data_IF_107656767158
#
_entry.id   IF_107656767158
#
_cell.length_a   1.000
_cell.length_b   1.000
_cell.length_c   1.000
_cell.angle_alpha   90.00
_cell.angle_beta   90.00
_cell.angle_gamma   90.00
#
_symmetry.space_group_name_H-M   'P 1'
#
loop_
_entity.id
_entity.type
_entity.pdbx_description
1 polymer ?
#
# COMPACT_ATOMS: atom_id res chain seq x y z
N UNK A 1 -2.53 11.36 10.07
CA UNK A 1 -2.48 10.42 9.35
C UNK A 1 -3.57 9.86 9.18
N UNK A 2 -4.75 10.33 7.82
CA UNK A 2 -5.71 9.48 7.75
C UNK A 2 -5.79 8.34 6.83
N UNK A 3 -7.21 7.90 6.26
CA UNK A 3 -6.82 7.24 5.52
C UNK A 3 -6.92 7.02 4.09
N UNK A 4 -7.23 8.21 3.52
CA UNK A 4 -6.53 9.19 2.56
C UNK A 4 -4.94 9.33 2.05
N UNK A 5 -4.45 9.60 3.76
CA UNK A 5 -2.94 9.60 3.44
C UNK A 5 -2.00 8.28 2.84
N UNK A 6 -2.93 6.84 3.46
CA UNK A 6 -2.51 5.74 3.17
C UNK A 6 -2.83 5.20 1.78
N UNK A 7 -4.12 5.55 1.08
CA UNK A 7 -4.28 5.39 0.17
C UNK A 7 -3.88 6.04 -1.24
N UNK A 8 -3.40 7.25 -1.22
CA UNK A 8 -2.34 7.79 -1.87
C UNK A 8 -0.82 7.25 -1.70
N UNK A 9 -0.45 6.83 -0.70
CA UNK A 9 0.81 6.59 -0.09
C UNK A 9 0.82 4.90 -0.56
N UNK A 10 -0.15 3.84 -1.09
CA UNK A 10 -0.37 2.33 -1.45
C UNK A 10 -0.50 2.94 -3.32
N UNK A 11 -1.12 3.64 -3.65
CA UNK A 11 -1.65 4.10 -4.77
C UNK A 11 0.02 4.72 -5.66
N UNK A 12 0.76 5.29 -4.91
CA UNK A 12 2.19 6.18 -5.36
C UNK A 12 3.12 4.62 -5.42
N UNK A 13 3.07 3.70 -4.75
CA UNK A 13 3.73 2.54 -4.97
C UNK A 13 3.40 1.67 -6.05
N UNK A 14 2.14 1.46 -6.38
CA UNK A 14 1.54 0.70 -7.57
C UNK A 14 2.06 1.32 -8.67
N UNK A 15 1.82 2.64 -8.79
CA UNK A 15 2.61 3.48 -10.11
C UNK A 15 4.28 3.71 -10.00
N UNK A 16 4.39 3.49 -9.13
CA UNK A 16 5.99 3.24 -9.09
C UNK A 16 6.64 1.49 -9.40
N UNK A 17 5.87 1.14 -9.63
CA UNK A 17 5.54 -0.50 -10.33
C UNK A 17 5.90 -1.59 -8.74
N UNK A 18 5.74 -1.18 -8.15
CA UNK A 18 5.41 -2.57 -6.97
C UNK A 18 4.23 -3.38 -7.62
N UNK A 19 5.18 -5.02 -7.15
CA UNK A 19 3.98 -6.01 -8.03
C UNK A 19 3.04 -6.49 -6.83
N UNK A 20 3.56 -6.22 -5.22
CA UNK A 20 3.04 -6.63 -3.87
C UNK A 20 3.27 -5.54 -2.93
N UNK A 21 1.74 -4.94 -2.44
CA UNK A 21 1.97 -4.32 -1.22
C UNK A 21 1.11 -5.24 -0.26
N UNK A 22 1.87 -4.62 1.40
CA UNK A 22 0.90 -5.29 1.97
C UNK A 22 1.26 -4.02 3.64
N UNK A 23 -0.14 -3.61 4.12
CA UNK A 23 -0.26 -2.73 5.27
C UNK A 23 -0.29 -3.44 6.22
N UNK A 24 0.45 -3.04 7.72
CA UNK A 24 0.68 -4.07 8.81
C UNK A 24 0.41 -5.60 8.56
N UNK A 25 1.09 -6.54 7.51
CA UNK A 25 1.19 -7.62 7.06
C UNK A 25 0.11 -8.29 6.42
N UNK A 26 -1.40 -7.23 5.56
CA UNK A 26 -2.14 -7.61 5.21
C UNK A 26 -2.11 -7.47 3.95
N UNK A 27 -1.86 -8.54 2.72
CA UNK A 27 -1.59 -8.29 1.54
C UNK A 27 -2.72 -7.76 0.80
N UNK A 28 -2.48 -6.60 0.20
CA UNK A 28 -3.56 -5.76 -1.03
C UNK A 28 -3.78 -6.63 -2.42
N UNK A 29 -4.85 -6.17 -2.20
CA UNK A 29 -5.33 -6.96 -4.33
C UNK A 29 -5.75 -5.19 -4.68
N UNK A 30 -6.54 -5.53 -5.94
CA UNK A 30 -6.73 -4.41 -6.91
C UNK A 30 -8.22 -3.87 -5.96
N UNK A 31 -9.07 -5.11 -5.49
CA UNK A 31 -10.29 -4.76 -4.77
C UNK A 31 -9.91 -4.25 -3.15
N UNK A 32 -9.17 -4.33 -2.60
CA UNK A 32 -8.76 -3.91 -0.91
C UNK A 32 -9.23 -2.27 -0.98
N UNK A 33 -10.04 -2.57 0.05
CA UNK A 33 -10.49 -0.84 0.36
C UNK A 33 -9.60 -0.71 1.64
N UNK A 34 -9.47 0.65 1.77
CA UNK A 34 -8.86 1.29 2.75
C UNK A 34 -10.06 2.63 2.95
N UNK A 35 -10.11 2.66 4.47
CA UNK A 35 -11.52 3.26 4.83
C UNK A 35 -10.85 4.26 6.44
N UNK A 36 -11.39 4.93 6.85
CA UNK A 36 -11.48 5.84 7.88
C UNK A 36 -12.42 4.87 8.68
N UNK A 37 -12.17 4.46 10.22
CA UNK A 37 -13.44 3.96 10.80
C UNK A 37 -13.01 4.64 12.68
N UNK A 38 -13.58 5.61 12.68
CA UNK A 38 -13.01 6.63 14.23
C UNK A 38 -11.24 7.33 13.61
N UNK A 39 -11.16 6.60 14.71
CA UNK A 39 -9.48 6.79 15.19
C UNK A 39 -8.42 6.00 14.33
N UNK A 40 -9.14 4.59 13.68
CA UNK A 40 -8.18 3.78 12.92
C UNK A 40 -8.58 3.48 11.19
N UNK A 41 -8.03 3.64 10.78
CA UNK A 41 -7.54 2.87 9.29
C UNK A 41 -8.09 1.23 9.05
N UNK A 42 -8.99 1.12 8.65
CA UNK A 42 -9.34 -0.16 8.02
C UNK A 42 -8.98 -0.78 6.71
N UNK A 43 -8.26 -1.86 6.26
CA UNK A 43 -8.13 -2.25 5.01
C UNK A 43 -8.75 -3.52 4.99
N UNK A 44 -9.76 -3.33 4.14
CA UNK A 44 -10.38 -4.38 3.77
C UNK A 44 -11.56 -4.74 5.08
N UNK A 45 -11.52 -5.59 5.90
CA UNK A 45 -12.45 -5.58 7.27
C UNK A 45 -11.18 -6.19 8.27
N UNK A 46 -10.00 -5.65 8.12
CA UNK A 46 -9.24 -5.13 9.49
C UNK A 46 -8.92 -3.79 9.88
N UNK A 47 -9.36 -3.68 11.18
CA UNK A 47 -8.91 -2.15 11.08
C UNK A 47 -7.48 -2.29 11.84
N UNK A 48 -6.62 -1.51 11.73
CA UNK A 48 -5.57 -1.29 12.11
C UNK A 48 -5.17 0.23 12.85
N UNK A 49 -4.72 0.13 13.78
CA UNK A 49 -3.50 1.16 14.71
C UNK A 49 -2.49 1.61 14.15
N UNK A 50 -2.26 2.67 14.55
CA UNK A 50 -0.86 3.20 14.22
C UNK A 50 0.12 2.55 15.29
N UNK A 51 1.62 2.62 15.38
CA UNK A 51 2.16 2.85 13.64
C UNK A 51 1.42 1.85 12.31
N UNK A 52 1.72 2.54 11.19
CA UNK A 52 1.39 1.66 10.08
C UNK A 52 3.06 1.41 9.20
N UNK A 53 3.02 -0.30 9.10
CA UNK A 53 4.12 -0.73 8.37
C UNK A 53 3.41 -0.75 6.93
N UNK A 54 4.25 -0.31 5.70
CA UNK A 54 4.24 -0.46 4.44
C UNK A 54 4.71 -1.22 3.85
N UNK A 55 4.81 -2.50 3.33
CA UNK A 55 6.18 -3.67 2.92
C UNK A 55 5.31 -3.63 1.31
N UNK A 56 6.29 -3.09 0.29
CA UNK A 56 5.92 -3.42 -1.05
C UNK A 56 7.11 -4.19 -1.87
N UNK A 57 7.00 -5.20 -2.39
CA UNK A 57 8.02 -5.91 -3.45
C UNK A 57 7.90 -5.31 -4.76
N UNK A 58 8.91 -5.13 -5.47
CA UNK A 58 9.48 -4.44 -6.20
C UNK A 58 10.66 -4.76 -7.16
N UNK A 59 11.20 -3.87 -7.98
CA UNK A 59 12.61 -3.96 -8.67
C UNK A 59 13.53 -3.04 -7.03
N UNK A 60 14.48 -3.58 -6.55
CA UNK A 60 15.31 -2.90 -5.65
C UNK A 60 15.56 -1.82 -6.47
N UNK A 61 15.69 -1.60 -7.49
CA UNK A 61 17.26 -0.61 -7.83
C UNK A 61 16.53 0.79 -8.03
N UNK A 62 15.12 0.01 -8.56
CA UNK A 62 14.50 1.60 -8.95
C UNK A 62 12.96 2.10 -8.49
N UNK A 63 12.45 1.04 -7.38
CA UNK A 63 10.72 1.56 -6.93
C UNK A 63 11.00 2.44 -5.97
N UNK A 64 12.13 2.55 -5.08
CA UNK A 64 12.05 3.80 -3.93
C UNK A 64 11.95 5.29 -5.05
N UNK A 65 13.17 5.13 -6.12
CA UNK A 65 13.28 6.34 -6.85
C UNK A 65 11.64 6.93 -7.59
N UNK A 66 11.20 5.77 -8.06
CA UNK A 66 10.14 6.01 -8.83
C UNK A 66 9.05 6.37 -7.59
N UNK A 67 8.94 5.72 -6.65
CA UNK A 67 7.99 6.17 -5.99
C UNK A 67 7.96 7.72 -5.44
N UNK A 68 9.00 7.97 -5.23
CA UNK A 68 9.28 10.23 -5.02
C UNK A 68 8.84 10.83 -6.04
N UNK A 69 8.38 9.96 -7.44
CA UNK A 69 8.63 10.68 -8.84
C UNK A 69 6.73 10.72 -8.77
N UNK A 70 5.77 9.62 -8.17
CA UNK A 70 4.67 9.50 -8.13
C UNK A 70 3.83 10.70 -7.17
N UNK A 71 2.59 10.69 -7.00
CA UNK A 71 1.47 11.44 -6.66
C UNK A 71 1.83 11.20 -5.03
N UNK A 72 1.71 9.79 -4.58
CA UNK A 72 1.34 9.85 -3.69
C UNK A 72 3.27 9.45 -3.22
N UNK A 73 4.26 10.06 -3.78
CA UNK A 73 5.47 10.02 -3.22
C UNK A 73 5.72 11.97 -3.02
N UNK A 74 5.14 12.99 -3.80
CA UNK A 74 5.02 13.92 -3.80
C UNK A 74 4.12 14.02 -2.45
N UNK A 75 2.76 14.01 -2.84
CA UNK A 75 2.25 14.28 -1.33
C UNK A 75 2.57 13.72 0.21
N UNK A 76 3.66 12.24 0.37
CA UNK A 76 4.18 12.24 1.67
C UNK A 76 5.20 13.17 1.89
N UNK A 77 6.15 13.95 0.82
CA UNK A 77 6.99 15.01 0.99
C UNK A 77 6.44 16.30 1.58
N UNK A 78 5.08 16.44 0.79
CA UNK A 78 4.15 17.13 1.62
C UNK A 78 4.16 17.44 2.99
N UNK A 79 3.29 15.88 3.32
CA UNK A 79 3.04 15.55 4.67
C UNK A 79 3.95 15.70 5.88
N UNK A 80 5.36 15.17 5.50
CA UNK A 80 6.57 15.34 6.36
C UNK A 80 6.81 16.85 6.76
N UNK A 81 6.89 17.72 5.71
CA UNK A 81 7.30 18.88 5.46
C UNK A 81 6.46 20.26 6.56
N UNK A 82 5.02 19.51 6.56
CA UNK A 82 4.14 20.43 6.69
C UNK A 82 3.42 20.06 7.72
N UNK A 83 3.27 18.67 8.21
CA UNK A 83 2.40 18.45 9.40
C UNK A 83 3.04 17.21 10.12
N UNK A 84 4.47 17.26 10.03
CA UNK A 84 5.30 16.84 11.14
C UNK A 84 5.00 15.18 11.35
N UNK A 85 4.12 14.75 9.87
CA UNK A 85 4.08 13.13 9.92
C UNK A 85 5.66 12.81 9.48
N UNK A 86 6.39 11.55 10.30
CA UNK A 86 7.55 10.91 9.93
C UNK A 86 7.44 9.44 8.74
N UNK A 87 7.75 9.33 8.09
CA UNK A 87 8.62 7.50 7.63
C UNK A 87 9.91 7.51 7.55
N UNK A 88 9.89 6.54 7.35
CA UNK A 88 11.38 5.29 7.49
C UNK A 88 11.22 4.54 6.20
N UNK A 89 11.99 4.88 5.31
CA UNK A 89 11.98 3.33 3.99
C UNK A 89 13.31 3.08 4.69
N UNK A 90 13.01 1.73 4.48
CA UNK A 90 14.17 0.24 4.52
C UNK A 90 14.27 -0.40 3.45
N UNK A 91 14.94 -0.58 2.60
CA UNK A 91 15.64 -1.54 1.52
C UNK A 91 15.50 -2.65 2.38
N UNK A 92 15.17 -3.76 1.78
CA UNK A 92 15.48 -5.22 2.00
C UNK A 92 15.84 -6.14 0.53
N UNK A 93 16.66 -6.80 0.34
CA UNK A 93 16.68 -7.58 -0.35
C UNK A 93 16.16 -8.74 -0.63
N UNK A 94 15.40 -9.68 0.34
CA UNK A 94 15.09 -10.48 0.70
C UNK A 94 13.47 -9.77 1.48
N UNK A 95 12.05 -9.96 0.96
CA UNK A 95 10.83 -9.82 1.71
C UNK A 95 10.02 -10.18 0.99
N UNK A 96 9.31 -10.84 2.38
CA UNK A 96 8.03 -12.17 1.82
C UNK A 96 6.87 -11.02 2.63
N UNK A 97 5.41 -11.12 1.48
CA UNK A 97 4.32 -10.93 1.75
C UNK A 97 3.79 -11.98 1.85
N UNK A 98 2.50 -12.17 2.99
CA UNK A 98 1.31 -13.18 2.78
C UNK A 98 0.89 -13.57 1.33
N UNK A 99 0.04 -14.19 1.14
CA UNK A 99 -1.07 -14.51 0.41
C UNK A 99 -1.98 -13.72 0.22
N UNK A 100 -2.81 -13.00 -1.06
CA UNK A 100 -3.78 -12.35 -0.61
C UNK A 100 -5.30 -13.07 -0.95
N UNK A 101 -5.60 -12.45 -0.11
CA UNK A 101 -7.09 -12.78 0.07
C UNK A 101 -8.13 -13.66 -1.40
N UNK A 102 -8.19 -14.60 -1.48
CA UNK A 102 -8.74 -14.65 -3.18
C UNK A 102 -10.16 -14.74 -3.05
N UNK A 103 -10.84 -14.00 -3.48
CA UNK A 103 -12.45 -13.87 -4.01
C UNK A 103 -12.94 -14.85 -4.94
N UNK A 104 -13.67 -15.63 -4.37
CA UNK A 104 -14.12 -16.80 -5.40
C UNK A 104 -15.27 -15.85 -6.25
N UNK A 105 -14.99 -16.70 -7.46
CA UNK A 105 -15.69 -16.27 -9.16
C UNK A 105 -17.37 -17.33 -8.46
N UNK A 106 -18.42 -16.65 -8.47
CA UNK A 106 -19.23 -16.64 -8.48
C UNK A 106 -20.47 -16.96 -9.76
N UNK A 107 -20.10 -16.32 -10.52
CA UNK A 107 -21.12 -16.18 -12.21
C UNK A 107 -19.91 -16.12 -12.81
N UNK A 108 -18.83 -15.06 -12.75
CA UNK A 108 -17.97 -15.10 -14.33
C UNK A 108 -17.34 -16.59 -14.09
N UNK A 109 -16.96 -17.14 -15.38
CA UNK A 109 -16.26 -18.06 -15.80
C UNK A 109 -15.38 -18.10 -16.67
N UNK A 110 -14.02 -18.57 -16.48
CA UNK A 110 -12.67 -18.26 -17.41
C UNK A 110 -12.53 -18.19 -18.73
N UNK A 111 -12.87 -17.02 -19.38
CA UNK A 111 -13.37 -17.87 -21.36
C UNK A 111 -12.16 -18.65 -21.70
N UNK A 112 -12.03 -19.72 -21.85
CA UNK A 112 -11.04 -21.03 -23.00
C UNK A 112 -10.53 -20.28 -23.78
N UNK A 113 -9.56 -20.28 -24.17
CA UNK A 113 -8.18 -19.25 -24.98
C UNK A 113 -9.10 -19.91 -26.60
#
# INVERSE_FOLDING_TARGET
>A
MIDTDLQQLVNGLWQAGAEGIAVNGHRLTALTAIRGAGDAITVDYRSLTRPYTVSAIGDPNSLQQKFISTDGGVWWTYLEKNIGIRMTVTRQQNLQLPAATRVTLRHAKGGTP
#
